data_IF_149836168587
#
_entry.id   IF_149836168587
#
_cell.length_a   1.000
_cell.length_b   1.000
_cell.length_c   1.000
_cell.angle_alpha   90.00
_cell.angle_beta   90.00
_cell.angle_gamma   90.00
#
_symmetry.space_group_name_H-M   'P 1'
#
loop_
_entity.id
_entity.type
_entity.pdbx_description
1 polymer ?
#
# COMPACT_ATOMS: atom_id res chain seq x y z
N UNK A 1 20.18 -8.62 -39.04
CA UNK A 1 19.11 -7.59 -39.94
C UNK A 1 17.83 -8.22 -40.16
N UNK A 2 16.84 -7.94 -38.91
CA UNK A 2 15.33 -8.51 -38.50
C UNK A 2 14.61 -7.55 -39.45
N UNK A 3 14.02 -8.49 -40.42
CA UNK A 3 12.98 -7.75 -41.48
C UNK A 3 11.58 -7.78 -40.41
N UNK A 4 10.92 -6.32 -41.22
CA UNK A 4 10.11 -5.58 -40.95
C UNK A 4 8.25 -6.81 -40.48
N UNK A 5 8.25 -7.84 -40.94
CA UNK A 5 7.25 -8.65 -41.16
C UNK A 5 7.08 -9.11 -39.28
N UNK A 6 8.23 -9.33 -38.43
CA UNK A 6 7.83 -9.81 -37.25
C UNK A 6 7.37 -8.97 -36.04
N UNK A 7 6.75 -7.95 -36.78
CA UNK A 7 6.22 -6.74 -36.32
C UNK A 7 5.07 -6.77 -36.14
N UNK A 8 4.05 -7.78 -36.13
CA UNK A 8 2.57 -7.56 -35.77
C UNK A 8 2.38 -8.54 -35.20
N UNK A 9 2.92 -9.00 -34.33
CA UNK A 9 2.14 -9.88 -33.19
C UNK A 9 2.58 -9.28 -31.58
N UNK A 10 3.16 -7.88 -31.63
CA UNK A 10 3.55 -7.58 -30.49
C UNK A 10 3.32 -6.13 -30.11
N UNK A 11 2.69 -5.27 -30.99
CA UNK A 11 2.53 -4.30 -31.13
C UNK A 11 0.76 -3.47 -31.31
N UNK A 12 -0.02 -4.83 -31.35
CA UNK A 12 -1.76 -4.26 -31.34
C UNK A 12 -2.14 -4.68 -29.69
N UNK A 13 -2.55 -4.01 -29.24
CA UNK A 13 -3.04 -4.18 -28.16
C UNK A 13 -2.68 -4.19 -26.56
N UNK A 14 -2.23 -3.05 -25.94
CA UNK A 14 -2.52 -2.68 -24.93
C UNK A 14 -2.51 -0.97 -24.80
N UNK A 15 -3.76 -0.24 -24.72
CA UNK A 15 -3.98 0.70 -24.80
C UNK A 15 -5.31 1.73 -25.54
N UNK A 16 -4.24 1.55 -26.32
CA UNK A 16 -4.93 2.56 -27.66
C UNK A 16 -6.25 1.84 -28.05
N UNK A 17 -6.46 0.83 -27.76
CA UNK A 17 -8.06 0.07 -28.65
C UNK A 17 -9.38 0.13 -28.04
N UNK A 18 -9.10 -0.30 -26.61
CA UNK A 18 -9.79 -0.53 -25.64
C UNK A 18 -11.35 0.77 -25.31
N UNK A 19 -10.73 1.98 -25.49
CA UNK A 19 -11.47 2.92 -25.83
C UNK A 19 -12.18 3.54 -26.74
N UNK A 20 -11.82 2.63 -27.60
CA UNK A 20 -12.92 2.82 -29.14
C UNK A 20 -13.83 2.05 -29.23
N UNK A 21 -13.90 0.28 -29.21
CA UNK A 21 -14.29 -0.24 -28.75
C UNK A 21 -15.74 -0.41 -27.90
N UNK A 22 -15.89 0.18 -27.01
CA UNK A 22 -16.53 -0.05 -25.69
C UNK A 22 -17.92 0.87 -26.16
N UNK A 23 -18.36 1.75 -27.46
CA UNK A 23 -19.01 2.64 -27.43
C UNK A 23 -20.18 2.08 -28.59
N UNK A 24 -19.93 0.67 -28.72
CA UNK A 24 -20.53 0.53 -30.55
C UNK A 24 -21.36 -0.96 -29.70
N UNK A 25 -21.34 -1.73 -29.18
CA UNK A 25 -21.80 -2.85 -28.83
C UNK A 25 -22.90 -3.07 -27.34
N UNK A 26 -24.23 -2.56 -27.15
CA UNK A 26 -24.26 -3.41 -25.74
C UNK A 26 -25.27 -4.15 -26.34
N UNK A 27 -25.25 -5.61 -25.55
CA UNK A 27 -26.21 -6.85 -25.64
C UNK A 27 -27.04 -6.39 -24.37
N UNK A 28 -28.20 -6.90 -24.45
CA UNK A 28 -29.06 -6.72 -23.57
C UNK A 28 -29.35 -7.66 -22.27
N UNK A 29 -29.27 -7.21 -21.03
CA UNK A 29 -29.03 -7.36 -19.78
C UNK A 29 -29.82 -8.85 -19.66
N UNK A 30 -29.35 -9.85 -19.01
CA UNK A 30 -29.72 -10.96 -18.14
C UNK A 30 -29.27 -10.66 -17.14
N UNK A 31 -30.66 -10.66 -16.25
CA UNK A 31 -30.78 -10.45 -14.63
C UNK A 31 -30.40 -11.98 -14.25
N UNK A 32 -29.40 -11.27 -13.52
CA UNK A 32 -29.35 -12.73 -12.37
C UNK A 32 -28.89 -11.75 -10.86
N UNK A 33 -29.42 -11.79 -10.07
CA UNK A 33 -29.30 -10.92 -8.75
C UNK A 33 -27.79 -11.43 -8.47
N UNK A 34 -27.45 -10.03 -8.67
CA UNK A 34 -26.03 -9.74 -8.46
C UNK A 34 -25.84 -8.62 -6.70
N UNK A 35 -25.00 -9.37 -5.74
CA UNK A 35 -24.92 -8.98 -4.52
C UNK A 35 -24.30 -7.52 -5.25
N UNK A 36 -24.48 -6.56 -4.22
CA UNK A 36 -23.77 -5.24 -4.67
C UNK A 36 -22.26 -5.17 -5.10
N UNK A 37 -21.90 -5.06 -6.31
CA UNK A 37 -20.26 -5.10 -6.43
C UNK A 37 -19.70 -3.60 -5.47
N UNK A 38 -19.00 -4.23 -4.68
CA UNK A 38 -18.11 -3.61 -3.77
C UNK A 38 -17.66 -2.43 -5.07
N UNK A 39 -17.98 -0.92 -4.61
CA UNK A 39 -17.47 0.19 -5.82
C UNK A 39 -15.85 -0.20 -5.69
N UNK A 40 -15.68 -0.93 -6.76
CA UNK A 40 -13.14 -1.14 -6.61
C UNK A 40 -13.27 0.61 -6.71
N UNK A 41 -12.50 1.29 -5.84
CA UNK A 41 -12.03 2.09 -5.70
C UNK A 41 -10.86 2.12 -6.77
N UNK A 42 -11.31 3.16 -7.86
CA UNK A 42 -10.39 3.50 -8.99
C UNK A 42 -9.16 4.58 -8.42
N UNK A 43 -8.06 3.81 -9.01
CA UNK A 43 -6.95 4.97 -8.97
C UNK A 43 -6.97 6.61 -9.29
N UNK A 44 -6.63 7.30 -7.84
CA UNK A 44 -6.76 8.86 -8.08
C UNK A 44 -5.39 9.50 -8.80
N UNK A 45 -5.84 9.66 -9.87
CA UNK A 45 -4.22 10.76 -10.30
C UNK A 45 -4.35 12.30 -10.14
N UNK A 46 -3.24 12.81 -9.43
CA UNK A 46 -3.32 14.34 -9.38
C UNK A 46 -2.05 14.71 -9.56
N UNK A 47 -1.90 14.75 -11.11
CA UNK A 47 -0.32 15.27 -11.60
C UNK A 47 -0.04 16.69 -11.46
N UNK A 48 -1.09 17.70 -11.37
CA UNK A 48 -0.74 18.78 -11.21
C UNK A 48 -0.69 19.53 -12.86
N UNK A 49 -0.92 18.60 -13.55
CA UNK A 49 -0.83 19.17 -15.48
C UNK A 49 -2.61 19.33 -15.96
N UNK A 50 -2.95 18.93 -14.97
CA UNK A 50 -4.71 19.26 -15.00
C UNK A 50 -5.68 18.02 -15.51
N UNK A 51 -7.11 18.15 -15.38
CA UNK A 51 -7.46 16.79 -15.25
C UNK A 51 -7.57 16.08 -16.48
N UNK A 52 -7.61 16.65 -17.97
CA UNK A 52 -6.85 16.04 -19.03
C UNK A 52 -6.08 15.28 -18.81
N UNK A 53 -4.96 15.29 -18.49
CA UNK A 53 -3.99 14.47 -18.07
C UNK A 53 -4.09 13.84 -17.34
N UNK A 54 -4.52 13.95 -16.45
CA UNK A 54 -5.04 13.09 -14.57
C UNK A 54 -5.63 11.80 -15.47
N UNK A 55 -6.70 12.16 -16.79
CA UNK A 55 -7.30 11.01 -17.12
C UNK A 55 -6.28 10.21 -18.19
N UNK A 56 -5.52 10.99 -18.56
CA UNK A 56 -4.94 10.51 -20.19
C UNK A 56 -3.76 9.91 -19.65
N UNK A 57 -3.38 10.09 -17.82
CA UNK A 57 -2.03 8.93 -17.06
C UNK A 57 -3.51 7.77 -16.39
N UNK A 58 -4.21 8.52 -16.35
CA UNK A 58 -5.22 6.85 -15.88
C UNK A 58 -5.45 5.78 -17.11
N UNK A 59 -5.61 6.16 -18.28
CA UNK A 59 -5.53 5.28 -19.41
C UNK A 59 -4.38 4.75 -19.72
N UNK A 60 -3.22 5.06 -19.09
CA UNK A 60 -2.07 4.13 -19.79
C UNK A 60 -2.25 2.63 -18.80
N UNK A 61 -2.94 2.07 -18.46
CA UNK A 61 -2.95 1.14 -17.74
C UNK A 61 -1.67 0.11 -18.17
N UNK A 62 -1.23 -1.17 -16.84
CA UNK A 62 -0.16 -1.92 -17.34
C UNK A 62 1.62 -0.98 -17.40
N UNK A 63 1.25 0.32 -17.13
CA UNK A 63 2.81 0.97 -17.72
C UNK A 63 3.34 1.07 -16.50
N UNK A 64 2.93 0.18 -15.24
CA UNK A 64 3.42 0.75 -14.08
C UNK A 64 5.12 0.40 -13.89
N UNK A 65 5.23 -1.23 -14.16
CA UNK A 65 6.37 -1.93 -14.39
C UNK A 65 7.78 -0.95 -15.00
N UNK A 66 7.05 -0.52 -16.58
CA UNK A 66 7.81 0.33 -17.57
C UNK A 66 8.35 1.61 -16.62
N UNK A 67 6.79 2.16 -16.27
CA UNK A 67 7.62 3.57 -15.55
C UNK A 67 8.37 3.55 -14.54
N UNK A 68 8.37 2.31 -13.74
CA UNK A 68 9.53 1.78 -12.35
C UNK A 68 10.80 1.83 -12.99
N UNK A 69 10.93 0.89 -13.71
CA UNK A 69 12.41 0.60 -14.21
C UNK A 69 12.63 1.86 -14.94
N UNK A 70 12.37 2.73 -16.00
CA UNK A 70 13.14 4.11 -16.50
C UNK A 70 13.45 4.56 -15.33
N UNK A 71 12.60 4.99 -14.59
CA UNK A 71 12.82 6.13 -13.13
C UNK A 71 14.27 5.42 -12.58
N UNK A 72 14.05 4.57 -11.88
CA UNK A 72 15.38 3.62 -11.45
C UNK A 72 16.72 3.79 -12.47
N UNK A 73 16.24 3.82 -13.88
CA UNK A 73 17.67 4.06 -14.73
C UNK A 73 18.46 5.48 -14.96
N UNK A 74 17.49 6.29 -14.47
CA UNK A 74 17.89 7.33 -14.20
C UNK A 74 19.17 8.08 -13.34
N UNK A 75 20.30 8.43 -13.60
CA UNK A 75 21.29 8.96 -12.60
C UNK A 75 20.62 9.82 -11.51
N UNK A 76 19.56 10.67 -11.67
CA UNK A 76 19.04 11.34 -10.52
C UNK A 76 17.38 11.33 -11.09
N UNK A 77 16.33 10.53 -10.37
CA UNK A 77 15.26 11.06 -10.63
C UNK A 77 14.36 12.32 -10.68
N UNK A 78 13.85 12.34 -11.41
CA UNK A 78 12.98 13.90 -11.55
C UNK A 78 11.83 14.62 -10.07
N UNK A 79 11.48 14.84 -9.67
CA UNK A 79 10.21 15.67 -9.18
C UNK A 79 8.85 15.16 -10.10
N UNK A 80 8.02 14.55 -9.23
CA UNK A 80 6.82 14.74 -9.89
C UNK A 80 6.39 16.34 -11.06
N UNK A 81 6.62 17.10 -10.31
CA UNK A 81 6.78 18.80 -11.41
C UNK A 81 7.41 18.62 -12.49
N UNK A 82 8.91 18.57 -12.11
CA UNK A 82 10.22 18.58 -12.92
C UNK A 82 9.70 17.53 -14.61
N UNK A 83 9.04 16.31 -14.11
CA UNK A 83 8.88 15.51 -14.98
C UNK A 83 7.75 15.66 -16.04
N UNK A 84 6.58 16.31 -15.08
CA UNK A 84 5.54 17.39 -15.70
C UNK A 84 5.81 17.90 -16.66
N UNK A 85 6.42 18.79 -16.83
CA UNK A 85 6.83 19.91 -17.59
C UNK A 85 7.55 19.33 -18.31
N UNK A 86 8.79 18.54 -18.43
CA UNK A 86 9.30 17.90 -19.52
C UNK A 86 8.26 17.55 -20.37
N UNK A 87 7.12 16.85 -19.97
CA UNK A 87 6.02 15.95 -20.51
C UNK A 87 5.10 16.76 -21.69
N UNK A 88 5.27 18.72 -20.77
CA UNK A 88 4.37 19.28 -21.19
C UNK A 88 5.00 20.53 -22.47
N UNK A 89 6.47 19.90 -22.16
CA UNK A 89 7.51 20.78 -23.36
C UNK A 89 7.56 19.81 -24.42
N UNK A 90 6.88 18.80 -24.20
CA UNK A 90 7.45 18.09 -25.65
C UNK A 90 6.11 17.76 -26.58
N UNK A 91 5.26 17.89 -25.73
CA UNK A 91 3.36 17.71 -25.70
C UNK A 91 2.71 19.19 -26.54
N UNK A 92 4.13 20.30 -26.40
CA UNK A 92 3.18 21.61 -26.93
C UNK A 92 2.50 21.91 -26.40
N UNK A 93 2.10 22.17 -24.90
CA UNK A 93 1.10 22.25 -24.01
C UNK A 93 -0.45 22.09 -25.12
N UNK A 94 -0.29 21.21 -26.02
CA UNK A 94 -2.05 21.16 -26.47
C UNK A 94 -2.57 20.13 -25.32
N UNK A 95 -3.42 20.92 -24.74
CA UNK A 95 -4.51 20.18 -23.68
C UNK A 95 -5.73 19.59 -24.60
N UNK A 96 -6.04 19.91 -25.72
CA UNK A 96 -7.36 19.54 -26.31
C UNK A 96 -7.17 18.15 -27.10
N UNK A 97 -5.83 17.66 -27.44
CA UNK A 97 -5.90 16.70 -27.77
C UNK A 97 -4.71 15.75 -28.09
N UNK A 98 -4.52 15.58 -26.09
CA UNK A 98 -2.88 14.79 -25.68
C UNK A 98 -2.35 13.05 -26.58
N UNK A 99 -3.66 12.81 -26.92
CA UNK A 99 -3.47 11.26 -27.57
C UNK A 99 -3.18 11.73 -28.72
N UNK A 100 -3.30 12.40 -29.56
CA UNK A 100 -2.83 13.29 -31.26
C UNK A 100 -1.38 13.39 -30.62
N UNK A 101 -1.43 14.34 -30.21
CA UNK A 101 -0.05 15.27 -29.82
C UNK A 101 1.14 14.28 -29.55
N UNK A 102 0.38 13.17 -28.38
CA UNK A 102 1.71 11.77 -27.99
C UNK A 102 2.30 10.93 -29.04
N UNK A 103 0.81 11.09 -29.92
CA UNK A 103 1.64 9.94 -30.89
C UNK A 103 2.42 10.71 -31.75
N UNK A 104 2.26 11.78 -32.46
CA UNK A 104 3.07 12.81 -32.86
C UNK A 104 4.12 12.67 -32.78
N UNK A 105 4.67 13.06 -31.20
CA UNK A 105 5.60 12.93 -30.35
C UNK A 105 6.47 11.99 -30.60
N UNK A 106 5.71 10.99 -30.58
CA UNK A 106 6.65 9.29 -30.42
C UNK A 106 7.24 8.78 -31.65
N UNK A 107 6.47 9.35 -32.58
CA UNK A 107 7.02 9.39 -34.25
C UNK A 107 8.45 10.33 -34.20
N UNK A 108 8.03 11.39 -33.77
CA UNK A 108 9.35 12.55 -33.50
C UNK A 108 10.24 11.43 -33.23
N UNK A 109 10.62 11.23 -31.70
CA UNK A 109 11.33 10.58 -30.94
C UNK A 109 12.11 9.26 -31.78
N UNK A 110 11.51 8.33 -32.42
CA UNK A 110 11.98 7.69 -33.77
C UNK A 110 12.62 7.78 -34.22
N UNK A 111 12.33 9.18 -34.95
CA UNK A 111 12.95 10.01 -36.94
C UNK A 111 14.31 10.18 -35.70
N UNK A 112 13.98 11.05 -34.58
CA UNK A 112 15.17 11.63 -34.03
C UNK A 112 16.30 10.82 -33.14
N UNK A 113 15.93 9.74 -33.16
CA UNK A 113 16.87 8.69 -32.29
C UNK A 113 16.20 8.70 -30.58
N UNK A 114 15.47 9.38 -30.28
CA UNK A 114 15.40 10.27 -28.55
C UNK A 114 14.68 8.69 -28.53
N UNK A 115 15.41 7.58 -27.79
CA UNK A 115 14.88 6.42 -27.06
C UNK A 115 15.63 6.17 -26.04
N UNK A 116 14.63 5.26 -25.10
CA UNK A 116 15.28 5.19 -23.55
C UNK A 116 14.78 2.74 -24.30
N UNK A 117 16.05 2.62 -23.34
CA UNK A 117 16.24 1.04 -23.50
C UNK A 117 15.54 0.44 -21.85
N UNK A 118 14.54 -0.57 -22.14
CA UNK A 118 13.88 -0.73 -20.65
C UNK A 118 14.18 -2.53 -21.53
N UNK A 119 14.62 -3.42 -20.38
CA UNK A 119 14.43 -4.87 -20.52
C UNK A 119 14.97 -5.07 -22.50
N UNK A 120 16.01 -4.22 -22.89
CA UNK A 120 16.55 -4.69 -24.61
C UNK A 120 15.31 -3.87 -25.26
N UNK A 121 14.00 -3.35 -24.94
CA UNK A 121 13.04 -2.84 -26.18
C UNK A 121 13.29 -1.19 -26.09
N UNK A 122 13.52 -0.87 -27.49
CA UNK A 122 13.51 0.30 -27.69
C UNK A 122 12.32 0.87 -27.54
N UNK A 123 12.00 1.80 -26.92
CA UNK A 123 11.05 2.82 -26.70
C UNK A 123 11.01 4.27 -26.80
N UNK A 124 10.27 5.27 -27.45
CA UNK A 124 10.13 6.21 -27.21
C UNK A 124 10.45 7.47 -25.90
N UNK A 125 11.67 8.00 -25.69
CA UNK A 125 11.65 8.98 -24.72
C UNK A 125 10.38 9.36 -24.11
N UNK A 126 9.34 9.91 -25.20
CA UNK A 126 7.86 10.34 -24.62
C UNK A 126 7.07 9.37 -23.89
N UNK A 127 7.10 8.17 -24.18
CA UNK A 127 6.50 6.96 -23.76
C UNK A 127 7.14 6.61 -22.67
N UNK A 128 8.65 6.49 -22.22
CA UNK A 128 8.90 5.98 -20.70
C UNK A 128 8.37 7.33 -19.99
N UNK A 129 9.18 8.50 -20.11
CA UNK A 129 8.78 9.67 -19.50
C UNK A 129 7.30 10.01 -19.06
N UNK A 130 5.96 9.70 -20.05
CA UNK A 130 4.93 9.13 -19.57
C UNK A 130 4.18 7.71 -18.51
N UNK A 131 5.07 7.07 -19.07
CA UNK A 131 4.67 5.97 -17.95
C UNK A 131 5.26 6.03 -16.39
N UNK A 132 6.65 7.03 -16.58
CA UNK A 132 6.97 7.34 -14.83
C UNK A 132 6.48 8.56 -14.43
N UNK A 133 6.00 9.34 -15.25
CA UNK A 133 5.06 10.32 -14.75
C UNK A 133 4.13 10.04 -14.40
N UNK A 134 2.94 8.80 -14.70
CA UNK A 134 2.02 8.23 -14.10
C UNK A 134 2.07 7.37 -12.83
N UNK A 135 3.33 7.23 -12.76
CA UNK A 135 4.04 5.57 -11.80
C UNK A 135 4.15 6.95 -10.43
N UNK A 136 4.77 8.30 -10.73
CA UNK A 136 4.92 9.19 -9.67
C UNK A 136 3.62 9.85 -9.22
N UNK A 137 2.71 10.43 -10.52
CA UNK A 137 1.55 10.65 -9.90
C UNK A 137 0.67 9.73 -9.05
N UNK A 138 0.50 8.30 -9.37
CA UNK A 138 -0.04 7.60 -8.61
C UNK A 138 0.46 7.32 -7.48
N UNK A 139 2.15 7.11 -7.14
CA UNK A 139 2.81 6.96 -6.15
C UNK A 139 2.58 8.42 -5.20
N UNK A 140 2.90 9.17 -5.97
CA UNK A 140 1.64 10.71 -5.08
C UNK A 140 1.08 10.65 -4.04
N UNK A 141 0.06 9.29 -4.32
CA UNK A 141 -1.00 9.46 -3.63
C UNK A 141 -1.05 8.59 -2.29
N UNK A 142 -1.21 8.78 -0.83
CA UNK A 142 -1.13 7.81 -0.52
C UNK A 142 -2.02 6.71 -0.44
N UNK A 143 -3.31 7.43 -0.81
CA UNK A 143 -5.05 6.25 -0.77
C UNK A 143 -4.66 5.51 -1.88
N UNK A 144 -3.82 5.41 -3.16
CA UNK A 144 -3.32 4.74 -4.20
C UNK A 144 -2.45 3.20 -3.68
N UNK A 145 -2.08 3.39 -2.52
CA UNK A 145 -1.18 2.31 -2.21
C UNK A 145 -2.45 1.04 -1.20
N UNK A 146 -3.35 1.52 -1.33
CA UNK A 146 -4.28 0.69 -0.80
C UNK A 146 -5.71 -0.09 -1.47
N UNK A 147 -6.01 0.96 -2.92
CA UNK A 147 -6.62 0.92 -4.10
C UNK A 147 -5.38 -0.55 -4.77
N UNK A 148 -4.29 -0.15 -5.17
CA UNK A 148 -2.92 -1.05 -5.79
C UNK A 148 -3.21 -2.83 -5.56
N UNK A 149 -3.11 -2.48 -3.61
CA UNK A 149 -2.58 -3.73 -3.35
C UNK A 149 -4.44 -4.36 -3.29
N UNK A 150 -5.11 -3.98 -3.62
CA UNK A 150 -6.71 -4.04 -3.56
C UNK A 150 -6.82 -5.16 -4.86
N UNK A 151 -6.46 -4.51 -5.98
CA UNK A 151 -6.28 -4.57 -7.52
C UNK A 151 -5.81 -6.04 -7.43
N UNK A 152 -4.26 -5.85 -6.85
CA UNK A 152 -3.73 -7.26 -7.45
C UNK A 152 -4.33 -8.33 -6.80
N UNK A 153 -4.31 -8.01 -5.55
CA UNK A 153 -5.10 -9.28 -4.40
C UNK A 153 -6.57 -9.56 -5.52
N UNK A 154 -7.58 -8.72 -6.03
CA UNK A 154 -8.14 -9.39 -6.79
C UNK A 154 -8.09 -9.68 -8.48
N UNK A 155 -6.81 -9.52 -8.93
CA UNK A 155 -6.35 -9.86 -9.82
C UNK A 155 -6.20 -11.33 -9.92
N UNK A 156 -5.22 -11.20 -8.33
CA UNK A 156 -4.50 -12.76 -8.17
C UNK A 156 -5.79 -13.97 -7.62
N UNK A 157 -6.50 -13.53 -7.40
CA UNK A 157 -7.56 -13.96 -6.86
C UNK A 157 -8.20 -14.74 -8.08
N UNK A 158 -8.43 -13.94 -9.08
CA UNK A 158 -9.59 -14.07 -10.28
C UNK A 158 -8.47 -15.08 -11.31
N UNK A 159 -7.47 -14.92 -11.10
CA UNK A 159 -6.48 -16.03 -11.80
C UNK A 159 -6.18 -17.17 -11.18
N UNK A 160 -6.40 -17.81 -9.92
CA UNK A 160 -6.22 -19.03 -9.12
C UNK A 160 -7.41 -19.62 -9.56
N UNK A 161 -7.22 -21.13 -9.80
CA UNK A 161 -8.48 -22.28 -9.78
C UNK A 161 -8.21 -23.11 -8.95
N UNK A 162 -9.52 -23.25 -7.95
CA UNK A 162 -9.57 -24.41 -7.15
C UNK A 162 -9.06 -25.80 -7.92
N UNK A 163 -8.13 -26.48 -6.82
CA UNK A 163 -7.36 -27.88 -7.04
C UNK A 163 -6.44 -28.19 -5.96
N UNK A 164 -6.06 -29.92 -5.88
CA UNK A 164 -4.82 -29.67 -4.69
C UNK A 164 -3.37 -29.50 -5.30
N UNK A 165 -2.78 -29.05 -4.47
CA UNK A 165 -1.33 -29.32 -4.04
C UNK A 165 -0.53 -30.10 -4.03
N UNK A 166 -1.13 -30.57 -2.22
CA UNK A 166 -0.34 -31.24 -1.80
C UNK A 166 -1.03 -31.68 -0.65
N UNK A 167 -1.19 -32.99 -0.38
CA UNK A 167 -1.63 -33.66 0.99
C UNK A 167 -1.65 -32.71 2.17
N UNK A 168 -3.00 -31.94 2.87
CA UNK A 168 -3.01 -32.11 4.13
C UNK A 168 -3.51 -32.70 5.33
N UNK A 169 -2.81 -33.00 5.88
CA UNK A 169 -2.90 -33.43 7.11
C UNK A 169 -3.77 -32.75 8.52
N UNK A 170 -3.17 -31.83 8.76
CA UNK A 170 -3.63 -30.83 9.90
C UNK A 170 -2.90 -29.84 10.02
N UNK A 171 -3.83 -28.28 10.66
CA UNK A 171 -3.04 -26.88 10.94
C UNK A 171 -3.71 -26.36 12.02
N UNK A 172 -3.00 -25.12 12.54
CA UNK A 172 -4.00 -24.24 13.62
C UNK A 172 -2.65 -23.16 14.18
N UNK A 173 -3.20 -22.56 14.56
CA UNK A 173 -4.51 -22.67 15.13
C UNK A 173 -5.69 -22.03 14.18
N UNK A 174 -6.74 -22.77 14.28
CA UNK A 174 -8.10 -22.34 13.77
C UNK A 174 -8.84 -21.68 14.20
N UNK A 175 -8.92 -20.63 15.54
CA UNK A 175 -9.35 -19.98 16.31
C UNK A 175 -8.92 -19.30 17.44
N UNK A 176 -8.88 -17.69 17.35
CA UNK A 176 -8.69 -16.80 18.65
C UNK A 176 -9.89 -15.47 18.94
N UNK A 177 -9.30 -14.89 19.61
CA UNK A 177 -10.19 -13.75 19.86
C UNK A 177 -10.14 -12.01 19.35
N UNK A 178 -10.52 -11.68 19.23
CA UNK A 178 -10.36 -9.86 19.13
C UNK A 178 -9.30 -9.66 19.60
N UNK A 179 -8.68 -8.98 19.43
CA UNK A 179 -7.19 -8.65 19.62
C UNK A 179 -6.28 -9.37 20.58
N UNK A 180 -6.35 -10.52 20.34
CA UNK A 180 -5.06 -11.79 20.80
C UNK A 180 -4.64 -12.38 19.73
N UNK A 181 -3.41 -12.31 20.12
CA UNK A 181 -2.20 -13.18 19.14
C UNK A 181 -2.11 -13.99 19.77
N UNK A 182 -1.69 -14.89 18.82
CA UNK A 182 -1.39 -16.53 18.98
C UNK A 182 0.16 -17.02 18.41
N UNK A 183 0.70 -17.83 19.22
CA UNK A 183 1.76 -18.37 18.93
C UNK A 183 2.72 -17.32 18.63
N UNK A 184 2.75 -16.16 19.49
CA UNK A 184 3.33 -15.27 19.38
C UNK A 184 5.50 -15.63 18.84
N UNK A 185 5.43 -15.08 18.02
CA UNK A 185 7.08 -15.23 17.21
C UNK A 185 7.53 -14.52 18.12
N UNK A 186 9.10 -14.29 17.64
CA UNK A 186 10.05 -12.99 18.85
C UNK A 186 10.18 -11.76 17.90
N UNK A 187 9.90 -11.63 16.57
CA UNK A 187 9.52 -10.43 15.71
C UNK A 187 7.83 -10.04 16.17
N UNK A 188 7.13 -10.82 17.08
CA UNK A 188 5.93 -10.40 17.29
C UNK A 188 4.77 -10.50 16.22
N UNK A 189 5.07 -11.32 15.74
CA UNK A 189 3.50 -12.34 14.67
C UNK A 189 3.26 -13.17 15.03
N UNK A 190 1.94 -13.73 14.37
CA UNK A 190 1.11 -14.43 14.90
C UNK A 190 1.52 -16.03 14.26
N UNK A 191 2.38 -17.02 14.77
CA UNK A 191 2.35 -18.22 14.29
C UNK A 191 1.08 -19.18 13.75
N UNK A 192 1.46 -19.39 12.49
CA UNK A 192 0.48 -20.88 11.98
C UNK A 192 1.19 -21.57 10.93
N UNK A 193 0.90 -23.19 11.94
CA UNK A 193 1.94 -24.09 11.14
C UNK A 193 0.68 -25.16 10.50
N UNK A 194 1.24 -25.83 9.72
CA UNK A 194 0.83 -26.59 8.40
C UNK A 194 0.99 -27.94 8.50
N UNK A 195 0.97 -28.86 8.42
CA UNK A 195 1.16 -30.35 8.24
C UNK A 195 0.69 -30.81 6.78
N UNK A 196 1.27 -30.41 5.92
CA UNK A 196 1.10 -30.88 4.24
C UNK A 196 2.18 -30.96 3.57
N UNK A 197 2.37 -32.59 3.45
CA UNK A 197 3.37 -33.53 3.11
C UNK A 197 3.55 -33.05 1.55
N UNK A 198 5.16 -32.87 1.00
CA UNK A 198 5.12 -32.51 -0.38
C UNK A 198 4.86 -31.57 -1.00
N UNK A 199 4.32 -30.13 0.05
CA UNK A 199 4.26 -28.62 -0.88
C UNK A 199 5.50 -28.50 -1.29
N UNK A 200 5.55 -27.78 -2.92
CA UNK A 200 6.56 -27.52 -3.31
C UNK A 200 6.69 -26.40 -3.08
N UNK A 201 8.51 -26.39 -2.94
CA UNK A 201 9.10 -25.37 -2.14
C UNK A 201 8.78 -23.79 -2.93
N UNK A 202 7.75 -23.69 -3.73
CA UNK A 202 7.32 -22.03 -4.71
C UNK A 202 5.78 -21.91 -4.01
N UNK A 203 5.74 -22.88 -3.26
CA UNK A 203 3.86 -22.81 -2.58
C UNK A 203 3.64 -22.14 -1.59
N UNK A 204 2.85 -20.94 -1.73
CA UNK A 204 2.57 -20.11 -0.56
C UNK A 204 1.40 -19.89 0.49
N UNK A 205 1.38 -19.80 1.33
CA UNK A 205 -0.12 -19.70 2.36
C UNK A 205 -0.76 -18.44 1.90
N UNK A 206 -1.95 -17.87 1.48
CA UNK A 206 -2.85 -17.19 1.20
C UNK A 206 -3.68 -17.23 2.69
N UNK A 207 -3.27 -16.00 2.92
CA UNK A 207 -4.68 -15.20 3.97
C UNK A 207 -5.99 -14.14 3.58
N UNK A 208 -7.00 -14.90 4.06
CA UNK A 208 -7.87 -13.36 3.43
C UNK A 208 -7.71 -12.92 2.27
N UNK A 209 -7.06 -14.03 1.16
CA UNK A 209 -6.96 -13.48 -0.35
C UNK A 209 -5.34 -12.82 -0.58
N UNK A 210 -4.48 -12.94 0.42
CA UNK A 210 -3.24 -11.90 0.15
C UNK A 210 -1.84 -13.04 0.82
N UNK A 211 -1.21 -13.05 -0.36
CA UNK A 211 -0.24 -14.10 -0.21
C UNK A 211 0.67 -13.92 1.03
N UNK A 212 1.05 -14.66 2.02
CA UNK A 212 1.74 -14.44 3.37
C UNK A 212 3.50 -15.17 2.93
N UNK A 213 4.18 -14.95 3.64
CA UNK A 213 5.39 -14.88 3.97
C UNK A 213 5.25 -16.41 4.54
N UNK A 214 6.12 -17.61 3.96
CA UNK A 214 5.96 -19.33 4.10
C UNK A 214 6.86 -19.35 3.72
N UNK A 215 7.00 -20.34 4.72
CA UNK A 215 8.51 -21.06 5.17
C UNK A 215 8.26 -23.10 4.87
N UNK A 216 8.69 -23.96 3.99
CA UNK A 216 8.66 -24.93 3.93
C UNK A 216 8.93 -26.07 4.14
N UNK A 217 9.20 -26.89 5.05
CA UNK A 217 10.19 -28.25 5.15
C UNK A 217 9.56 -29.51 5.33
N UNK A 218 10.03 -30.02 4.51
CA UNK A 218 9.89 -31.47 4.18
C UNK A 218 7.80 -32.02 4.25
N UNK A 219 7.48 -32.07 5.59
CA UNK A 219 6.40 -32.10 5.93
C UNK A 219 5.08 -31.01 6.75
N UNK A 220 5.94 -30.18 6.74
CA UNK A 220 5.84 -29.01 7.59
C UNK A 220 5.90 -27.53 6.79
N UNK A 221 4.59 -26.45 6.60
CA UNK A 221 4.69 -25.16 6.28
C UNK A 221 4.41 -24.51 7.60
N UNK A 222 5.23 -23.08 7.24
CA UNK A 222 5.11 -22.56 8.53
C UNK A 222 4.70 -20.75 7.71
N UNK A 223 3.88 -20.65 8.85
CA UNK A 223 3.30 -19.06 8.03
C UNK A 223 3.26 -18.48 9.30
N UNK A 224 2.03 -16.81 9.11
CA UNK A 224 1.67 -15.98 10.22
C UNK A 224 0.93 -14.48 9.84
N UNK A 225 0.42 -14.29 10.92
CA UNK A 225 -0.37 -12.94 10.57
C UNK A 225 0.93 -11.83 11.03
N UNK A 226 1.31 -11.07 9.64
CA UNK A 226 2.23 -10.29 9.89
C UNK A 226 1.61 -8.63 9.97
N UNK A 227 2.47 -7.79 10.45
CA UNK A 227 2.07 -6.16 10.53
C UNK A 227 0.60 -6.26 10.29
N UNK A 228 0.40 -4.87 9.05
CA UNK A 228 -1.37 -4.43 8.96
C UNK A 228 -2.47 -5.75 8.77
N UNK A 229 -1.71 -6.94 8.14
CA UNK A 229 -2.97 -7.92 8.58
C UNK A 229 -3.30 -8.41 9.38
N UNK A 230 -2.18 -8.53 10.84
CA UNK A 230 -2.16 -8.92 11.71
C UNK A 230 -3.35 -8.37 12.70
N UNK A 231 -3.04 -6.80 12.10
CA UNK A 231 -4.07 -5.93 12.87
C UNK A 231 -5.23 -5.97 12.79
N UNK A 232 -5.83 -5.86 11.12
CA UNK A 232 -6.76 -5.88 10.27
C UNK A 232 -7.61 -6.88 10.61
N UNK A 233 -7.21 -8.27 10.60
CA UNK A 233 -7.89 -9.65 11.16
C UNK A 233 -8.04 -10.07 12.43
N UNK A 234 -6.93 -9.46 13.58
CA UNK A 234 -6.88 -9.71 14.70
C UNK A 234 -7.98 -8.92 15.31
N UNK A 235 -8.12 -7.60 14.80
CA UNK A 235 -9.42 -6.29 15.42
C UNK A 235 -10.67 -6.40 14.78
N UNK A 236 -10.79 -7.13 13.89
CA UNK A 236 -12.07 -7.09 13.44
C UNK A 236 -12.53 -9.02 13.43
N UNK A 237 -14.05 -9.30 14.33
CA UNK A 237 -14.08 -10.43 14.52
C UNK A 237 -14.66 -11.10 13.26
N UNK A 238 -14.71 -12.03 12.60
CA UNK A 238 -14.81 -12.94 11.28
C UNK A 238 -14.16 -14.12 11.32
N UNK A 239 -14.58 -14.76 9.74
CA UNK A 239 -14.04 -15.76 9.21
C UNK A 239 -12.95 -15.47 8.18
N UNK A 240 -11.55 -15.22 8.45
CA UNK A 240 -10.99 -15.62 7.26
C UNK A 240 -10.21 -16.89 6.08
N UNK A 241 -10.49 -16.64 4.94
CA UNK A 241 -10.27 -17.33 4.56
C UNK A 241 -8.31 -18.05 4.62
N UNK A 242 -8.05 -19.15 4.60
CA UNK A 242 -6.82 -19.64 4.35
C UNK A 242 -6.83 -20.69 3.19
N UNK A 243 -5.61 -20.95 2.25
CA UNK A 243 -5.18 -21.50 1.45
C UNK A 243 -4.00 -21.80 0.95
N UNK A 244 -3.42 -22.89 0.99
CA UNK A 244 -2.12 -23.30 -0.40
C UNK A 244 -2.16 -22.39 -1.58
N UNK A 245 -0.89 -21.84 -2.02
CA UNK A 245 -1.58 -21.85 -3.64
C UNK A 245 0.13 -22.03 -4.02
N UNK A 246 -0.30 -22.48 -5.44
CA UNK A 246 0.80 -21.95 -6.66
C UNK A 246 0.94 -21.34 -7.13
N UNK A 247 1.64 -20.36 -7.18
CA UNK A 247 1.38 -19.47 -8.09
C UNK A 247 1.95 -19.26 -9.51
N UNK A 248 2.86 -20.33 -9.74
CA UNK A 248 3.07 -21.16 -11.24
C UNK A 248 1.97 -21.70 -11.76
N UNK A 249 1.87 -22.77 -10.95
CA UNK A 249 0.76 -23.29 -11.64
C UNK A 249 -0.79 -22.71 -11.45
N UNK A 250 -1.04 -21.89 -10.98
CA UNK A 250 -2.22 -20.83 -10.65
C UNK A 250 -2.91 -21.95 -9.89
N UNK A 251 -2.91 -22.56 -9.36
CA UNK A 251 -3.49 -23.56 -8.44
C UNK A 251 -3.77 -23.47 -7.15
N UNK A 252 -5.21 -23.05 -6.26
CA UNK A 252 -5.67 -22.63 -5.20
C UNK A 252 -6.08 -23.97 -4.52
N UNK A 253 -5.62 -24.39 -3.45
CA UNK A 253 -5.58 -25.73 -2.49
C UNK A 253 -6.71 -24.83 -1.12
N UNK A 254 -7.55 -24.91 -1.11
CA UNK A 254 -8.11 -24.63 0.43
C UNK A 254 -8.09 -25.02 1.46
N UNK A 255 -7.23 -24.24 2.36
CA UNK A 255 -7.26 -25.01 3.75
C UNK A 255 -8.67 -25.42 5.09
N UNK A 256 -8.68 -24.37 4.55
CA UNK A 256 -9.55 -23.97 6.03
C UNK A 256 -10.13 -22.74 6.07
N UNK A 257 -10.88 -21.99 7.86
CA UNK A 257 -10.77 -20.62 7.74
C UNK A 257 -10.37 -20.23 9.19
N UNK A 258 -9.49 -18.99 9.34
CA UNK A 258 -9.44 -18.87 10.63
C UNK A 258 -10.42 -18.09 11.69
N UNK A 259 -11.40 -18.38 11.95
CA UNK A 259 -12.41 -17.91 13.39
C UNK A 259 -11.43 -17.08 14.29
N UNK A 260 -11.75 -15.50 14.37
CA UNK A 260 -11.47 -14.60 15.12
C UNK A 260 -12.72 -14.08 16.41
N UNK A 261 -13.43 -14.51 17.48
CA UNK A 261 -14.17 -14.42 17.17
C UNK A 261 -14.05 -12.85 18.68
N UNK A 262 -15.57 -12.06 18.48
CA UNK A 262 -15.73 -11.23 19.36
C UNK A 262 -15.21 -11.40 20.54
N UNK A 263 -14.28 -10.63 21.28
CA UNK A 263 -14.38 -10.06 22.40
C UNK A 263 -14.71 -9.07 23.48
N UNK A 264 -15.46 -9.49 24.03
CA UNK A 264 -16.77 -8.55 24.79
C UNK A 264 -15.70 -7.30 25.25
N UNK A 265 -14.93 -7.72 26.41
CA UNK A 265 -13.84 -7.17 26.74
C UNK A 265 -12.92 -6.46 25.77
N UNK A 266 -12.36 -6.82 24.73
CA UNK A 266 -11.63 -5.90 24.03
C UNK A 266 -12.50 -4.50 23.50
N UNK A 267 -13.35 -4.40 23.25
CA UNK A 267 -14.45 -2.80 23.30
C UNK A 267 -14.47 -2.20 24.31
N UNK A 268 -14.51 -2.79 25.66
CA UNK A 268 -14.48 -2.46 27.02
C UNK A 268 -12.89 -1.52 27.01
N UNK A 269 -11.57 -2.12 26.85
CA UNK A 269 -10.18 -2.06 26.56
C UNK A 269 -10.22 -0.96 25.85
N UNK A 270 -10.74 -0.75 24.96
CA UNK A 270 -11.02 0.18 23.43
C UNK A 270 -11.75 1.22 23.89
N UNK A 271 -13.05 1.10 24.27
CA UNK A 271 -13.47 2.48 24.72
C UNK A 271 -12.98 3.13 25.76
N UNK A 272 -12.21 3.06 26.74
CA UNK A 272 -11.94 3.62 28.29
C UNK A 272 -13.16 3.62 28.85
N UNK A 273 -14.21 3.10 29.10
CA UNK A 273 -15.64 3.13 29.45
C UNK A 273 -15.23 2.45 31.18
N UNK A 274 -14.13 2.29 31.29
CA UNK A 274 -13.41 2.51 32.59
C UNK A 274 -13.54 4.00 33.22
N UNK A 275 -14.28 4.27 33.73
CA UNK A 275 -14.86 5.60 34.54
C UNK A 275 -13.05 6.18 34.37
N UNK A 276 -13.07 7.45 33.82
CA UNK A 276 -12.27 8.28 33.60
C UNK A 276 -11.02 8.57 34.66
N UNK A 277 -10.98 7.18 35.41
CA UNK A 277 -9.66 7.02 36.44
C UNK A 277 -8.38 7.34 35.71
N UNK A 278 -8.29 8.24 34.66
CA UNK A 278 -6.80 8.30 33.85
C UNK A 278 -6.46 7.56 32.73
N UNK A 279 -6.01 7.57 31.67
CA UNK A 279 -5.41 7.01 30.71
C UNK A 279 -3.97 7.53 31.00
N UNK A 280 -3.22 7.80 31.81
CA UNK A 280 -2.49 8.17 32.58
C UNK A 280 -1.05 8.03 31.40
N UNK A 281 -0.23 8.75 31.26
CA UNK A 281 1.31 8.27 30.30
C UNK A 281 1.90 7.89 31.53
N UNK A 282 2.05 6.38 31.29
CA UNK A 282 3.16 5.79 32.17
C UNK A 282 4.48 6.53 32.11
N UNK A 283 4.99 6.38 30.34
CA UNK A 283 6.51 6.39 30.50
C UNK A 283 6.46 7.80 29.25
N UNK A 284 7.61 8.51 28.40
CA UNK A 284 7.58 8.62 26.96
C UNK A 284 8.78 9.21 26.70
N UNK A 285 9.41 9.64 25.74
CA UNK A 285 10.54 9.90 25.14
C UNK A 285 10.45 10.40 23.82
N UNK A 286 11.93 10.94 23.32
CA UNK A 286 12.61 11.97 24.04
C UNK A 286 11.97 13.14 24.40
N UNK A 287 12.38 13.62 25.70
CA UNK A 287 11.59 14.48 26.31
C UNK A 287 12.64 15.87 26.19
N UNK A 288 13.96 16.17 25.63
CA UNK A 288 14.75 17.02 25.15
C UNK A 288 15.63 16.91 24.07
N UNK A 289 15.75 17.83 22.95
CA UNK A 289 16.44 17.51 21.45
C UNK A 289 17.47 19.03 21.73
N UNK A 290 17.95 19.22 20.64
CA UNK A 290 18.94 20.49 20.58
C UNK A 290 18.00 21.01 19.03
N UNK A 291 18.21 22.78 18.75
CA UNK A 291 17.64 23.11 17.63
C UNK A 291 18.36 22.48 16.46
N UNK A 292 17.49 21.90 15.68
CA UNK A 292 17.84 21.38 14.05
C UNK A 292 18.31 19.81 14.23
N UNK A 293 18.25 19.37 15.65
CA UNK A 293 18.55 17.77 15.88
C UNK A 293 17.76 16.93 15.77
N UNK A 294 17.87 15.81 15.22
CA UNK A 294 16.58 14.63 15.76
C UNK A 294 16.94 14.11 16.85
N UNK A 295 16.70 13.85 17.84
CA UNK A 295 17.12 12.52 18.67
C UNK A 295 15.96 11.10 18.53
N UNK A 296 17.22 10.43 18.44
CA UNK A 296 16.77 9.57 17.36
C UNK A 296 15.69 9.44 16.12
N UNK A 297 16.77 9.79 15.29
CA UNK A 297 16.59 10.16 14.04
C UNK A 297 15.72 8.83 13.23
N UNK A 298 15.03 9.31 12.51
CA UNK A 298 14.09 8.13 11.71
C UNK A 298 15.04 8.64 9.94
N UNK A 299 14.69 7.14 9.26
CA UNK A 299 15.25 7.52 8.01
C UNK A 299 14.86 8.37 7.46
N UNK A 300 14.02 9.18 7.55
CA UNK A 300 13.55 10.40 6.80
C UNK A 300 14.13 12.15 7.60
N UNK A 301 14.88 11.93 8.40
CA UNK A 301 15.52 12.67 9.12
C UNK A 301 14.82 13.57 10.64
N UNK A 302 13.54 12.92 10.54
CA UNK A 302 12.43 13.04 11.79
C UNK A 302 12.82 12.79 13.08
N UNK A 303 12.27 13.45 14.06
CA UNK A 303 13.10 12.51 15.50
C UNK A 303 11.79 12.11 15.66
N UNK A 304 12.11 10.79 16.35
CA UNK A 304 10.83 9.62 16.85
C UNK A 304 10.97 9.64 18.13
N UNK A 305 9.71 9.27 18.83
CA UNK A 305 8.81 9.67 19.83
C UNK A 305 7.87 8.36 20.13
N UNK A 306 8.10 8.38 21.61
CA UNK A 306 7.56 6.83 21.74
C UNK A 306 6.48 7.14 22.98
N UNK A 307 5.35 7.07 22.99
CA UNK A 307 4.55 7.09 24.53
C UNK A 307 3.96 6.08 24.88
N UNK A 308 3.94 5.61 26.31
CA UNK A 308 2.88 4.13 26.80
C UNK A 308 1.88 4.78 27.81
N UNK A 309 1.18 4.23 27.08
CA UNK A 309 -0.33 4.73 27.54
C UNK A 309 -1.37 3.56 27.58
N UNK A 310 -1.69 2.94 28.80
CA UNK A 310 -2.36 1.98 28.65
C UNK A 310 -4.11 1.74 27.67
N UNK A 311 -4.38 2.94 27.55
CA UNK A 311 -5.61 3.45 26.92
C UNK A 311 -5.80 4.31 25.86
N UNK A 312 -5.27 4.31 24.47
CA UNK A 312 -5.16 5.17 23.26
C UNK A 312 -6.58 4.94 22.94
N UNK A 313 -7.14 6.68 23.02
CA UNK A 313 -8.57 6.82 22.01
C UNK A 313 -8.60 6.48 20.52
N UNK A 314 -9.41 5.83 20.34
CA UNK A 314 -8.82 6.11 18.38
C UNK A 314 -9.47 6.72 17.90
N UNK A 315 -9.47 7.95 19.00
CA UNK A 315 -10.29 9.88 18.17
C UNK A 315 -9.18 10.55 18.62
N UNK A 316 -8.27 9.97 19.25
CA UNK A 316 -7.18 10.77 19.82
C UNK A 316 -6.58 11.72 18.24
N UNK A 317 -5.69 12.61 18.70
CA UNK A 317 -5.19 13.09 18.11
C UNK A 317 -4.22 13.96 18.69
N UNK A 318 -2.78 13.30 17.75
CA UNK A 318 -1.76 14.02 18.89
C UNK A 318 -1.25 15.44 18.04
N UNK A 319 -0.58 16.47 19.19
CA UNK A 319 -0.46 17.28 18.74
C UNK A 319 0.78 18.13 19.29
N UNK A 320 2.29 18.27 18.67
CA UNK A 320 3.10 19.09 19.37
C UNK A 320 3.08 20.62 18.75
N UNK A 321 2.60 20.87 20.14
CA UNK A 321 2.11 22.49 19.92
C UNK A 321 0.68 22.74 19.10
N UNK A 322 0.77 23.26 18.29
CA UNK A 322 -0.12 23.06 17.44
C UNK A 322 -0.31 22.69 16.35
N UNK A 323 0.83 21.56 16.07
CA UNK A 323 1.00 21.27 15.05
C UNK A 323 0.69 19.58 15.16
N UNK A 324 -0.30 18.87 14.12
CA UNK A 324 -0.90 17.46 14.66
C UNK A 324 0.08 16.58 13.67
N UNK A 325 0.43 15.68 14.76
CA UNK A 325 1.17 14.43 13.98
C UNK A 325 0.38 13.32 13.94
N UNK A 326 0.99 12.65 12.93
CA UNK A 326 0.78 11.06 12.87
C UNK A 326 0.69 10.18 13.86
N UNK A 327 -0.08 9.03 14.30
CA UNK A 327 0.15 8.15 15.85
C UNK A 327 0.03 7.24 15.10
N UNK A 328 0.93 6.17 14.84
CA UNK A 328 1.27 4.60 15.04
C UNK A 328 0.72 3.87 16.08
N UNK A 329 -0.04 3.61 16.03
CA UNK A 329 -0.38 2.39 17.39
C UNK A 329 0.53 1.20 17.68
N UNK A 330 1.09 0.97 19.03
CA UNK A 330 1.86 -0.03 19.13
C UNK A 330 1.21 -1.22 20.51
N UNK A 331 1.69 -1.61 20.95
CA UNK A 331 0.89 -2.86 22.20
C UNK A 331 1.33 -2.35 23.37
N UNK A 332 2.13 -1.22 23.55
CA UNK A 332 2.46 -0.32 24.53
C UNK A 332 1.77 0.91 25.06
N UNK A 333 1.69 1.47 23.56
CA UNK A 333 0.60 2.70 23.47
C UNK A 333 0.99 3.32 21.99
N UNK A 334 1.95 4.01 22.00
CA UNK A 334 2.55 4.51 20.36
C UNK A 334 3.56 5.08 20.00
N UNK A 335 3.95 5.00 18.91
CA UNK A 335 4.88 6.08 18.56
C UNK A 335 4.56 7.41 17.17
N UNK A 336 5.10 8.46 17.19
CA UNK A 336 5.10 9.23 16.51
C UNK A 336 6.48 9.69 16.09
N UNK A 337 6.40 10.82 14.36
CA UNK A 337 7.35 11.41 14.23
C UNK A 337 7.45 12.97 14.22
N UNK A 338 8.80 13.54 14.76
CA UNK A 338 8.35 15.29 14.82
C UNK A 338 9.23 15.56 13.79
N UNK A 339 8.67 16.47 12.42
CA UNK A 339 9.75 16.99 11.11
C UNK A 339 10.46 17.36 12.22
N UNK A 340 11.48 17.96 11.63
CA UNK A 340 12.97 18.63 11.32
C UNK A 340 12.34 20.11 11.64
N UNK A 341 11.60 20.79 10.61
CA UNK A 341 11.12 22.22 10.59
C UNK A 341 10.44 22.27 12.05
N UNK A 342 9.28 21.58 12.87
CA UNK A 342 9.22 21.87 14.01
C UNK A 342 10.29 22.21 15.46
N UNK A 343 11.28 21.54 15.09
CA UNK A 343 12.76 21.70 16.22
C UNK A 343 13.46 22.73 15.89
N UNK A 344 13.36 23.23 14.95
CA UNK A 344 14.12 24.44 13.87
C UNK A 344 14.15 25.76 15.29
N UNK A 345 13.58 25.95 16.28
CA UNK A 345 14.02 26.94 17.27
C UNK A 345 13.81 26.25 18.43
N UNK A 346 14.75 26.93 19.38
CA UNK A 346 14.47 27.12 21.05
C UNK A 346 13.54 27.26 21.32
N UNK A 347 13.19 26.35 22.44
CA UNK A 347 12.00 26.09 23.52
C UNK A 347 11.30 25.16 24.19
N UNK A 348 10.36 25.32 25.00
CA UNK A 348 9.66 24.32 25.45
C UNK A 348 8.04 23.78 24.72
N UNK A 349 7.75 22.66 24.16
CA UNK A 349 6.80 22.43 23.17
C UNK A 349 5.72 21.26 23.75
N UNK A 350 4.51 21.75 23.80
CA UNK A 350 3.99 20.58 24.70
C UNK A 350 3.58 19.77 23.69
N UNK A 351 3.51 18.49 23.96
CA UNK A 351 3.10 17.47 23.74
C UNK A 351 2.02 16.69 23.91
N UNK A 352 0.89 16.85 23.28
CA UNK A 352 -0.75 16.45 23.64
C UNK A 352 -1.79 15.61 23.05
N UNK A 353 -2.32 14.63 23.40
CA UNK A 353 -3.58 14.23 22.76
C UNK A 353 -4.44 15.14 22.97
N UNK A 354 -5.43 15.08 21.86
CA UNK A 354 -6.76 15.61 22.06
C UNK A 354 -7.57 14.69 21.23
N UNK A 355 -8.71 14.77 21.97
CA UNK A 355 -10.00 13.42 22.14
C UNK A 355 -11.22 14.39 21.39
N UNK A 356 -12.07 13.85 20.95
CA UNK A 356 -13.50 14.58 20.28
C UNK A 356 -13.55 15.94 20.09
N UNK A 357 -12.24 16.92 19.32
CA UNK A 357 -12.15 17.31 18.55
C UNK A 357 -11.75 18.46 19.75
N UNK A 358 -11.14 18.48 20.71
CA UNK A 358 -10.61 19.02 21.95
C UNK A 358 -11.45 19.27 23.17
N UNK A 359 -12.42 18.30 23.04
CA UNK A 359 -13.24 18.53 24.20
C UNK A 359 -12.30 17.82 25.55
N UNK A 360 -11.59 16.91 25.32
CA UNK A 360 -11.04 16.57 26.03
C UNK A 360 -9.28 16.32 26.19
N UNK A 361 -8.25 16.79 26.82
CA UNK A 361 -6.80 16.92 26.74
C UNK A 361 -6.35 16.10 27.55
N UNK A 362 -5.52 15.46 27.11
CA UNK A 362 -4.46 14.71 27.68
C UNK A 362 -3.08 14.86 27.09
N UNK A 363 -2.39 15.67 28.27
CA UNK A 363 -0.79 16.39 28.56
C UNK A 363 0.06 14.91 28.65
N UNK A 364 0.91 14.88 27.34
CA UNK A 364 1.77 13.76 27.78
C UNK A 364 3.30 14.68 28.39
N UNK A 365 3.27 15.88 28.02
CA UNK A 365 4.22 16.78 28.45
C UNK A 365 4.98 17.48 27.27
N UNK A 366 6.33 18.21 27.88
CA UNK A 366 7.00 18.95 26.75
C UNK A 366 8.21 18.58 26.52
N UNK A 367 8.83 18.45 24.77
CA UNK A 367 9.57 18.37 24.69
C UNK A 367 10.88 19.89 24.67
N UNK A 368 11.64 19.93 25.63
CA UNK A 368 12.40 21.28 25.31
C UNK A 368 13.89 21.18 24.08
N UNK A 369 13.70 22.04 23.22
CA UNK A 369 14.63 21.89 22.54
C UNK A 369 15.61 23.22 22.46
N UNK A 370 17.06 22.91 22.85
CA UNK A 370 18.16 23.63 23.31
C UNK A 370 18.72 24.26 22.43
N UNK A 371 19.39 25.54 22.59
CA UNK A 371 20.12 26.12 21.48
C UNK A 371 21.25 24.34 20.54
#
# INVERSE_FOLDING_TARGET
MIKRRDFIVAGISAGGTAAVMHTLYQAPPTIAPTAKPTQTSELVIKSGLGPQMDEFLLSLENTDKLGRQWLASLEKAPTLKQLGEQVMAKLGNATSDLAGATNTQIKRDFDDQSLCIIDGWHLSDTECKLAGLRVMAIDANPDNAAIIAAQEKAKLNASLQEGEIAPLKNWGPKKTQQGEKFNVQPDGHSGMWFQIAGAPARAKIMIDGELVRTTIKKDTVTSGLFGDMQERILSTPGSYEIALVDPIKKIKQPIGKLKVVKNPSYQDNLKGNGTSAACAVTKWGPKKTKVGVAKNEQPDGSMGVWVHIDCLPKQAKLFFGDDPLHITPKTFGFTTSIPLPLIEAPGSTPLTLRINGGASEIRIGDIVIEE
#
